data_IF_137624541634
#
_entry.id   IF_137624541634
#
_cell.length_a   1.000
_cell.length_b   1.000
_cell.length_c   1.000
_cell.angle_alpha   90.00
_cell.angle_beta   90.00
_cell.angle_gamma   90.00
#
_symmetry.space_group_name_H-M   'P 1'
#
loop_
_entity.id
_entity.type
_entity.pdbx_description
1 polymer ?
#
# COMPACT_ATOMS: atom_id res chain seq x y z
N UNK A 1 23.92 18.16 40.94
CA UNK A 1 25.40 17.43 41.20
C UNK A 1 24.49 16.04 41.44
N UNK A 2 24.42 14.99 41.02
CA UNK A 2 25.61 14.28 39.86
C UNK A 2 25.45 13.32 38.55
N UNK A 3 26.02 13.85 37.87
CA UNK A 3 25.79 13.53 36.34
C UNK A 3 26.28 11.74 36.31
N UNK A 4 25.53 10.54 36.06
CA UNK A 4 25.96 9.18 35.31
C UNK A 4 25.22 8.84 33.89
N UNK A 5 25.99 9.96 32.93
CA UNK A 5 25.37 9.49 31.53
C UNK A 5 26.37 8.93 30.80
N UNK A 6 27.62 7.94 31.47
CA UNK A 6 28.67 7.16 30.95
C UNK A 6 28.05 6.21 30.72
N UNK A 7 27.30 5.40 29.67
CA UNK A 7 27.08 4.02 29.32
C UNK A 7 27.86 4.14 27.85
N UNK A 8 29.10 4.11 27.79
CA UNK A 8 30.26 3.48 27.14
C UNK A 8 29.29 2.00 26.16
N UNK A 9 28.93 2.25 25.38
CA UNK A 9 28.68 1.10 23.98
C UNK A 9 29.82 0.32 23.76
N UNK A 10 30.68 -0.21 24.46
CA UNK A 10 31.66 -1.29 23.98
C UNK A 10 31.52 -1.74 22.57
N UNK A 11 30.96 -1.35 21.59
CA UNK A 11 31.05 -1.72 19.89
C UNK A 11 32.40 -2.49 20.01
N UNK A 12 32.57 -3.51 20.78
CA UNK A 12 33.64 -4.53 20.09
C UNK A 12 33.39 -4.79 18.27
N UNK A 13 33.70 -3.78 17.67
CA UNK A 13 33.80 -4.76 16.18
C UNK A 13 34.44 -6.03 15.87
N UNK A 14 33.99 -6.80 15.78
CA UNK A 14 34.50 -8.09 15.22
C UNK A 14 35.29 -7.88 14.36
N UNK A 15 36.66 -7.48 14.06
CA UNK A 15 37.18 -7.28 12.93
C UNK A 15 38.13 -8.77 13.29
N UNK A 16 37.70 -10.08 13.16
CA UNK A 16 38.47 -10.77 12.50
C UNK A 16 38.12 -11.20 10.83
N UNK A 17 39.23 -10.48 10.69
CA UNK A 17 39.85 -11.23 9.59
C UNK A 17 41.51 -10.45 9.35
N UNK A 18 42.33 -10.09 10.38
CA UNK A 18 43.98 -10.36 10.17
C UNK A 18 44.34 -11.34 9.59
N UNK A 19 44.32 -11.63 8.26
CA UNK A 19 45.22 -12.67 7.71
C UNK A 19 44.91 -11.56 5.94
N UNK A 20 45.70 -10.92 5.81
CA UNK A 20 46.35 -10.86 4.56
C UNK A 20 47.38 -9.68 4.29
N UNK A 21 48.13 -9.42 5.32
CA UNK A 21 48.97 -8.11 5.52
C UNK A 21 50.93 -8.80 4.81
N UNK A 22 50.66 -10.14 4.42
CA UNK A 22 52.23 -10.73 4.26
C UNK A 22 52.22 -11.26 2.95
N UNK A 23 51.07 -11.26 1.88
CA UNK A 23 51.32 -11.73 0.37
C UNK A 23 51.66 -10.95 -0.36
N UNK A 24 51.42 -9.31 -0.39
CA UNK A 24 51.41 -7.79 -1.33
C UNK A 24 52.99 -7.69 -1.46
N UNK A 25 54.09 -8.93 -1.13
CA UNK A 25 55.44 -8.48 -1.35
C UNK A 25 55.86 -10.22 -2.46
N UNK A 26 55.20 -10.63 -2.73
CA UNK A 26 55.56 -11.97 -3.36
C UNK A 26 55.19 -12.88 -4.53
N UNK A 27 54.44 -11.59 -5.34
CA UNK A 27 53.96 -12.40 -6.69
C UNK A 27 53.89 -11.03 -7.96
N UNK A 28 55.30 -10.79 -7.94
CA UNK A 28 55.39 -10.31 -9.49
C UNK A 28 55.82 -10.87 -10.44
N UNK A 29 55.94 -12.05 -10.45
CA UNK A 29 55.84 -13.51 -11.93
C UNK A 29 54.83 -14.11 -11.67
N UNK A 30 54.20 -14.44 -12.06
CA UNK A 30 53.05 -15.82 -12.82
C UNK A 30 51.83 -15.19 -13.37
N UNK A 31 51.62 -15.03 -14.57
CA UNK A 31 50.72 -14.92 -15.31
C UNK A 31 49.25 -15.79 -14.72
N UNK A 32 48.48 -14.82 -14.56
CA UNK A 32 46.88 -15.31 -14.84
C UNK A 32 46.38 -13.92 -15.17
N UNK A 33 45.30 -13.12 -16.18
CA UNK A 33 44.65 -12.15 -16.44
C UNK A 33 44.42 -10.75 -15.36
N UNK A 34 45.50 -10.51 -15.03
CA UNK A 34 46.01 -8.98 -14.19
C UNK A 34 45.65 -7.76 -15.21
N UNK A 35 44.02 -7.32 -14.94
CA UNK A 35 43.63 -5.93 -15.10
C UNK A 35 44.14 -5.23 -14.18
N UNK A 36 45.06 -4.24 -15.31
CA UNK A 36 45.55 -2.83 -14.19
C UNK A 36 44.53 -2.89 -13.22
N UNK A 37 45.23 -1.62 -12.03
CA UNK A 37 44.44 -1.47 -10.95
C UNK A 37 43.59 -0.47 -11.68
N UNK A 38 43.50 0.79 -12.81
CA UNK A 38 42.54 1.34 -13.45
C UNK A 38 41.75 0.55 -14.20
N UNK A 39 41.94 -0.58 -14.73
CA UNK A 39 40.95 -1.41 -15.57
C UNK A 39 40.06 -2.29 -14.46
N UNK A 40 40.68 -2.60 -13.66
CA UNK A 40 39.83 -2.98 -11.96
C UNK A 40 38.49 -2.13 -11.51
N UNK A 41 39.10 -0.91 -12.10
CA UNK A 41 38.23 0.70 -11.19
C UNK A 41 37.03 1.21 -12.22
N UNK A 42 37.86 0.66 -13.53
CA UNK A 42 37.02 0.84 -14.47
C UNK A 42 36.15 0.07 -14.77
N UNK A 43 36.41 -1.67 -14.55
CA UNK A 43 34.97 -2.70 -14.88
C UNK A 43 34.38 -2.40 -13.75
N UNK A 44 34.54 -2.01 -12.33
CA UNK A 44 33.68 -1.84 -11.03
C UNK A 44 32.76 -0.89 -11.51
N UNK A 45 33.00 0.48 -12.09
CA UNK A 45 32.33 1.50 -12.23
C UNK A 45 31.21 0.94 -13.49
N UNK A 46 31.50 0.31 -14.31
CA UNK A 46 30.78 -0.56 -15.65
C UNK A 46 29.57 -1.18 -15.03
N UNK A 47 30.03 -2.03 -14.37
CA UNK A 47 29.26 -3.00 -13.95
C UNK A 47 28.06 -2.40 -12.35
N UNK A 48 28.58 -0.95 -11.62
CA UNK A 48 27.91 -0.35 -10.73
C UNK A 48 26.62 0.44 -11.80
N UNK A 49 26.88 1.00 -12.87
CA UNK A 49 26.54 1.58 -14.09
C UNK A 49 25.25 0.60 -14.67
N UNK A 50 25.28 -0.42 -14.64
CA UNK A 50 24.74 -1.42 -15.35
C UNK A 50 23.56 -1.50 -14.41
N UNK A 51 24.34 -1.67 -13.12
CA UNK A 51 23.01 -2.26 -11.91
C UNK A 51 22.25 -0.70 -11.26
N UNK A 52 22.26 0.56 -11.95
CA UNK A 52 21.89 1.43 -11.49
C UNK A 52 20.81 1.62 -12.79
N UNK A 53 21.34 1.41 -13.86
CA UNK A 53 19.93 1.59 -14.91
C UNK A 53 18.98 0.47 -15.03
N UNK A 54 19.48 -0.60 -14.44
CA UNK A 54 18.44 -1.84 -13.92
C UNK A 54 17.70 -1.39 -12.71
N UNK A 55 18.12 -0.53 -11.97
CA UNK A 55 16.94 0.27 -11.04
C UNK A 55 16.34 1.38 -11.01
N UNK A 56 16.56 2.23 -12.15
CA UNK A 56 15.90 3.14 -13.02
C UNK A 56 14.99 2.44 -14.05
N UNK A 57 15.23 1.23 -14.18
CA UNK A 57 14.12 0.63 -15.30
C UNK A 57 13.19 0.28 -14.50
N UNK A 58 13.29 -0.03 -13.33
CA UNK A 58 12.59 -0.77 -12.53
C UNK A 58 11.74 0.26 -11.70
N UNK A 59 12.33 1.70 -11.54
CA UNK A 59 11.31 2.75 -11.02
C UNK A 59 10.72 3.13 -12.28
N UNK A 60 10.83 3.57 -13.50
CA UNK A 60 9.93 3.24 -14.95
C UNK A 60 8.82 2.46 -14.62
N UNK A 61 9.15 1.46 -14.80
CA UNK A 61 7.93 0.09 -14.65
C UNK A 61 7.10 0.07 -13.16
N UNK A 62 7.44 0.56 -12.09
CA UNK A 62 6.83 1.11 -11.48
C UNK A 62 5.81 1.82 -11.18
N UNK A 63 6.94 3.16 -11.81
CA UNK A 63 5.76 4.43 -12.33
C UNK A 63 4.60 4.01 -12.74
N UNK A 64 4.31 3.36 -13.77
CA UNK A 64 3.93 3.14 -14.71
C UNK A 64 2.36 2.16 -14.05
N UNK A 65 3.00 1.65 -13.12
CA UNK A 65 1.56 0.67 -12.77
C UNK A 65 0.76 1.23 -11.73
N UNK A 66 1.27 2.63 -11.37
CA UNK A 66 0.72 3.21 -10.01
C UNK A 66 0.17 4.35 -10.44
N UNK A 67 -1.61 4.53 -10.84
CA UNK A 67 -2.39 5.05 -11.47
C UNK A 67 -2.23 6.77 -10.85
N UNK A 68 -1.76 7.12 -10.00
CA UNK A 68 -1.52 8.47 -9.35
C UNK A 68 -0.09 9.20 -10.01
N UNK A 69 0.90 8.34 -10.33
CA UNK A 69 1.64 8.79 -11.27
C UNK A 69 1.45 8.60 -12.94
N UNK A 70 0.49 8.58 -13.28
CA UNK A 70 0.02 7.79 -14.46
C UNK A 70 0.04 9.29 -14.83
N UNK A 71 0.19 10.49 -15.81
CA UNK A 71 0.03 11.57 -16.39
C UNK A 71 1.39 12.44 -16.93
N UNK A 72 1.22 13.22 -17.97
CA UNK A 72 2.19 13.42 -18.55
C UNK A 72 3.07 14.41 -18.07
N UNK A 73 2.81 15.52 -17.13
CA UNK A 73 3.16 16.12 -15.90
C UNK A 73 3.76 15.74 -14.89
N UNK A 74 2.79 14.60 -14.64
CA UNK A 74 3.51 14.21 -12.59
C UNK A 74 4.81 12.71 -13.29
N UNK A 75 4.44 12.18 -14.43
CA UNK A 75 5.54 11.59 -15.35
C UNK A 75 6.61 11.67 -14.95
N UNK A 76 7.08 12.78 -15.78
CA UNK A 76 8.35 13.84 -16.41
C UNK A 76 8.89 13.86 -14.25
N UNK A 77 8.16 14.54 -13.68
CA UNK A 77 8.64 14.92 -12.43
C UNK A 77 8.85 14.04 -11.18
N UNK A 78 8.03 13.00 -11.25
CA UNK A 78 7.88 12.38 -10.07
C UNK A 78 9.51 11.82 -9.81
N UNK A 79 9.85 12.32 -8.46
CA UNK A 79 10.91 11.75 -7.77
C UNK A 79 10.93 10.27 -7.19
N UNK A 80 12.04 9.48 -7.06
CA UNK A 80 12.65 8.67 -6.96
C UNK A 80 11.52 8.25 -5.18
N UNK A 81 11.77 9.15 -4.57
CA UNK A 81 10.97 9.29 -3.14
C UNK A 81 8.99 9.21 -2.95
N UNK A 82 9.03 10.07 -4.30
CA UNK A 82 7.26 10.25 -4.43
C UNK A 82 6.69 9.11 -5.34
N UNK A 83 7.67 8.17 -5.56
CA UNK A 83 7.16 7.20 -6.65
C UNK A 83 7.08 6.28 -5.33
N UNK A 84 7.82 5.67 -4.69
CA UNK A 84 7.52 4.82 -4.00
C UNK A 84 6.43 5.35 -2.51
N UNK A 85 6.69 6.47 -2.03
CA UNK A 85 5.53 7.04 -1.27
C UNK A 85 4.15 6.67 -1.59
N UNK A 86 3.84 6.96 -3.17
CA UNK A 86 2.34 6.47 -4.46
C UNK A 86 2.01 5.41 -4.53
N UNK A 87 3.09 4.30 -4.14
CA UNK A 87 3.34 3.11 -4.42
C UNK A 87 2.64 2.59 -3.19
N UNK A 88 3.49 2.77 -2.02
CA UNK A 88 3.17 2.20 -0.51
C UNK A 88 1.73 2.75 -0.52
N UNK A 89 0.94 4.08 -1.32
CA UNK A 89 -0.22 3.97 -0.38
C UNK A 89 -1.03 3.66 -1.62
N UNK A 90 -0.75 3.72 -2.59
CA UNK A 90 -1.69 2.35 -3.62
C UNK A 90 -2.16 1.13 -3.30
N UNK A 91 -0.96 0.58 -2.94
CA UNK A 91 -0.73 -0.85 -2.47
C UNK A 91 -2.37 -0.84 -0.86
N UNK A 92 -1.91 0.33 0.02
CA UNK A 92 -2.67 0.16 1.29
C UNK A 92 -4.47 0.95 0.47
N UNK A 93 -4.49 1.53 -0.16
CA UNK A 93 -5.64 1.78 -1.30
C UNK A 93 -6.29 0.65 -1.72
N UNK A 94 -5.38 -0.51 -2.36
CA UNK A 94 -6.14 -1.54 -3.01
C UNK A 94 -6.39 -2.44 -1.88
N UNK A 95 -5.44 -2.64 -0.90
CA UNK A 95 -5.90 -3.54 0.46
C UNK A 95 -7.41 -3.32 1.20
N UNK A 96 -7.29 -2.09 1.29
CA UNK A 96 -8.63 -1.47 1.69
C UNK A 96 -10.12 -2.18 0.94
N UNK A 97 -10.05 -1.75 -0.68
CA UNK A 97 -10.62 -1.73 -1.56
C UNK A 97 -10.86 -2.89 -1.93
N UNK A 98 -9.96 -4.23 -1.90
CA UNK A 98 -10.36 -5.71 -2.03
C UNK A 98 -10.89 -6.36 -0.81
N UNK A 99 -10.85 -5.85 0.17
CA UNK A 99 -11.24 -6.35 1.21
C UNK A 99 -13.15 -5.68 1.36
N UNK A 100 -13.76 -4.50 0.99
CA UNK A 100 -14.61 -4.02 0.74
C UNK A 100 -15.32 -5.02 -0.32
N UNK A 101 -14.55 -5.07 -1.32
CA UNK A 101 -15.36 -6.08 -2.45
C UNK A 101 -15.87 -7.55 -2.15
N UNK A 102 -14.52 -7.75 -0.77
CA UNK A 102 -14.74 -9.21 -1.08
C UNK A 102 -16.37 -8.92 0.14
N UNK A 103 -16.31 -8.18 0.99
CA UNK A 103 -17.56 -7.83 2.15
C UNK A 103 -18.84 -8.06 1.20
N UNK A 104 -18.79 -7.13 -0.18
CA UNK A 104 -19.97 -6.98 -0.40
C UNK A 104 -20.01 -8.27 -1.57
N UNK A 105 -19.11 -9.19 -2.03
CA UNK A 105 -19.33 -10.76 -2.28
C UNK A 105 -20.10 -11.43 -1.21
N UNK A 106 -19.70 -11.31 0.13
CA UNK A 106 -20.31 -12.29 0.90
C UNK A 106 -21.23 -11.86 1.43
N UNK A 107 -21.91 -10.62 1.66
CA UNK A 107 -23.31 -9.94 1.28
C UNK A 107 -24.28 -10.47 0.20
N UNK A 108 -23.79 -10.27 -1.01
CA UNK A 108 -24.39 -10.93 -2.05
C UNK A 108 -24.93 -12.37 -2.00
N UNK A 109 -24.19 -12.84 -1.75
CA UNK A 109 -23.85 -14.59 -1.40
C UNK A 109 -24.46 -15.07 -0.55
N UNK A 110 -24.75 -14.43 0.58
CA UNK A 110 -25.73 -14.65 1.62
C UNK A 110 -27.34 -13.87 1.04
N UNK A 111 -27.25 -13.08 0.86
CA UNK A 111 -28.71 -12.88 0.00
C UNK A 111 -29.30 -13.84 -1.10
N UNK A 112 -28.26 -13.73 -1.92
CA UNK A 112 -28.79 -15.40 -2.80
C UNK A 112 -29.15 -16.32 -2.03
N UNK A 113 -28.33 -16.65 -1.33
CA UNK A 113 -28.89 -18.06 -0.53
C UNK A 113 -30.23 -18.14 0.17
N UNK A 114 -30.19 -16.97 0.83
CA UNK A 114 -32.19 -16.60 1.24
C UNK A 114 -33.14 -16.95 -0.04
N UNK A 115 -32.61 -15.92 -0.76
CA UNK A 115 -33.35 -15.97 -1.99
C UNK A 115 -33.35 -17.60 -2.41
N UNK A 116 -32.59 -18.15 -2.92
CA UNK A 116 -32.81 -19.86 -3.58
C UNK A 116 -33.76 -20.53 -2.20
N UNK A 117 -33.62 -19.93 -1.20
CA UNK A 117 -34.14 -20.99 0.08
C UNK A 117 -35.92 -20.36 -0.44
N UNK A 118 -36.25 -19.31 -0.08
CA UNK A 118 -37.32 -18.88 -0.57
C UNK A 118 -37.91 -19.69 -1.98
N UNK A 119 -37.05 -19.68 -2.89
CA UNK A 119 -37.51 -19.91 -3.99
C UNK A 119 -37.92 -21.60 -4.03
N UNK A 120 -36.92 -22.18 -3.21
CA UNK A 120 -37.40 -24.04 -3.56
C UNK A 120 -38.07 -23.77 -2.21
N UNK A 121 -38.41 -23.16 -1.19
CA UNK A 121 -39.96 -23.51 -0.25
C UNK A 121 -40.87 -22.93 -1.09
N UNK A 122 -41.37 -22.01 -1.74
CA UNK A 122 -42.05 -21.65 -2.67
C UNK A 122 -42.43 -22.84 -3.74
N UNK A 123 -41.85 -22.99 -4.11
CA UNK A 123 -41.68 -24.46 -4.90
C UNK A 123 -42.70 -25.40 -5.05
N UNK A 124 -41.83 -25.79 -3.21
CA UNK A 124 -42.43 -27.25 -2.40
C UNK A 124 -43.83 -27.06 -2.48
N UNK A 125 -44.66 -25.44 -1.66
CA UNK A 125 -45.65 -25.03 -1.48
C UNK A 125 -46.58 -25.36 -3.02
N UNK A 126 -46.09 -24.62 -4.32
CA UNK A 126 -46.86 -25.12 -5.22
C UNK A 126 -46.76 -26.64 -5.82
N UNK A 127 -46.12 -27.03 -5.53
CA UNK A 127 -46.37 -28.67 -6.07
C UNK A 127 -47.28 -29.67 -4.87
N UNK A 128 -47.40 -29.23 -3.75
CA UNK A 128 -48.24 -29.91 -2.86
C UNK A 128 -49.32 -29.38 -2.53
N UNK A 129 -49.58 -28.19 -3.46
CA UNK A 129 -51.19 -27.63 -3.15
C UNK A 129 -51.64 -26.84 -2.06
N UNK A 130 -50.60 -26.67 -1.14
CA UNK A 130 -50.87 -26.65 0.45
C UNK A 130 -50.74 -24.98 0.48
N UNK A 131 -51.19 -24.11 0.44
CA UNK A 131 -50.99 -22.27 -0.11
C UNK A 131 -51.10 -21.80 1.70
N UNK A 132 -51.73 -22.74 2.77
CA UNK A 132 -51.88 -21.90 3.81
C UNK A 132 -50.15 -22.34 4.46
N UNK A 133 -49.37 -22.81 4.65
CA UNK A 133 -48.02 -23.25 5.45
C UNK A 133 -47.19 -22.36 4.83
N UNK A 134 -47.12 -21.43 3.44
CA UNK A 134 -46.97 -20.55 2.92
C UNK A 134 -46.64 -19.24 3.58
N UNK A 135 -47.58 -18.70 4.02
CA UNK A 135 -47.28 -17.32 5.02
C UNK A 135 -46.97 -17.54 6.15
N UNK A 136 -46.42 -18.54 6.51
CA UNK A 136 -45.88 -18.57 8.33
C UNK A 136 -44.15 -18.76 7.85
N UNK A 137 -43.98 -19.33 6.90
CA UNK A 137 -42.40 -19.83 6.58
C UNK A 137 -41.81 -18.26 5.98
N UNK A 138 -42.62 -17.58 5.35
CA UNK A 138 -42.47 -16.41 4.51
C UNK A 138 -42.13 -14.87 5.46
N UNK A 139 -42.86 -15.16 6.53
CA UNK A 139 -43.20 -14.51 7.96
C UNK A 139 -41.93 -14.20 9.14
N UNK A 140 -41.36 -15.31 8.85
CA UNK A 140 -40.27 -15.68 10.39
C UNK A 140 -38.86 -15.59 10.25
N UNK A 141 -38.62 -13.96 9.57
CA UNK A 141 -37.94 -13.13 9.65
C UNK A 141 -38.24 -12.18 11.10
N UNK A 142 -37.82 -12.53 12.20
CA UNK A 142 -38.22 -11.86 13.44
C UNK A 142 -37.71 -10.56 13.03
N UNK A 143 -38.58 -9.66 13.09
CA UNK A 143 -37.82 -8.30 13.37
C UNK A 143 -36.90 -8.13 14.58
N UNK A 144 -36.53 -8.63 15.36
CA UNK A 144 -34.93 -8.35 16.04
C UNK A 144 -34.61 -6.73 15.73
N UNK A 145 -35.20 -6.11 16.48
CA UNK A 145 -34.17 -4.72 16.29
C UNK A 145 -33.15 -4.62 17.17
N UNK A 146 -31.82 -4.94 15.89
CA UNK A 146 -30.96 -4.33 16.21
C UNK A 146 -30.16 -3.23 16.12
N UNK A 147 -30.54 -2.56 17.34
CA UNK A 147 -29.99 -1.34 17.38
C UNK A 147 -28.14 -0.74 17.25
N UNK A 148 -27.85 -1.26 15.78
CA UNK A 148 -26.55 -0.76 15.50
C UNK A 148 -26.32 0.82 16.33
N UNK A 149 -26.02 1.17 17.66
CA UNK A 149 -25.47 2.32 17.74
C UNK A 149 -24.58 2.47 16.79
N UNK A 150 -24.39 3.25 15.77
CA UNK A 150 -23.64 4.34 15.09
C UNK A 150 -23.18 5.24 16.60
N UNK A 151 -21.62 4.98 16.73
CA UNK A 151 -21.11 6.06 17.24
C UNK A 151 -19.78 7.26 16.35
N UNK A 152 -20.79 8.09 15.79
CA UNK A 152 -20.37 9.35 15.69
C UNK A 152 -19.74 10.32 16.43
N UNK A 153 -18.60 9.69 16.08
CA UNK A 153 -17.19 10.61 16.86
C UNK A 153 -17.06 11.65 16.26
N UNK A 154 -17.30 13.06 16.65
CA UNK A 154 -17.25 14.56 16.36
C UNK A 154 -16.30 14.93 15.66
N UNK A 155 -17.07 15.57 14.34
CA UNK A 155 -16.77 16.43 13.55
C UNK A 155 -16.72 18.03 14.01
N UNK A 156 -15.76 18.61 14.70
CA UNK A 156 -15.60 19.72 15.33
C UNK A 156 -16.04 20.81 14.14
N UNK A 157 -16.78 21.83 13.95
CA UNK A 157 -17.73 22.89 13.20
C UNK A 157 -16.84 23.82 13.70
N UNK A 158 -16.77 24.52 12.41
CA UNK A 158 -16.55 25.75 12.05
C UNK A 158 -15.64 26.73 12.56
N UNK A 159 -15.25 27.64 11.14
CA UNK A 159 -15.27 28.92 10.85
C UNK A 159 -14.57 29.08 9.73
N UNK A 160 -15.68 28.87 8.49
CA UNK A 160 -15.47 29.86 7.02
C UNK A 160 -15.76 31.22 7.29
N UNK A 161 -15.01 31.96 7.03
CA UNK A 161 -14.92 33.98 6.77
C UNK A 161 -15.54 33.82 5.67
N UNK A 162 -16.90 34.47 5.68
CA UNK A 162 -17.52 34.79 4.53
C UNK A 162 -16.64 35.95 4.04
N UNK A 163 -16.05 36.42 3.17
CA UNK A 163 -15.52 37.78 2.95
C UNK A 163 -16.62 39.09 2.39
N UNK A 164 -17.18 39.78 2.96
CA UNK A 164 -18.05 40.92 2.57
C UNK A 164 -17.66 42.00 1.32
N UNK A 165 -18.47 41.82 0.47
CA UNK A 165 -18.39 42.04 -0.91
C UNK A 165 -18.51 43.60 -0.44
N UNK A 166 -17.50 44.89 -0.89
CA UNK A 166 -17.96 46.25 -0.65
C UNK A 166 -18.52 46.42 -2.00
N UNK A 167 -19.84 47.08 -1.91
CA UNK A 167 -20.17 47.87 -2.99
C UNK A 167 -20.15 49.31 -2.55
N UNK A 168 -19.62 49.78 -3.34
CA UNK A 168 -19.23 51.02 -3.66
C UNK A 168 -20.74 52.00 -4.09
N UNK A 169 -20.83 52.44 -3.02
CA UNK A 169 -21.78 53.67 -3.15
C UNK A 169 -21.59 54.76 -3.93
N UNK A 170 -22.00 54.74 -5.29
CA UNK A 170 -21.80 56.91 -5.91
C UNK A 170 -22.23 58.08 -4.78
N UNK A 171 -21.98 58.62 -4.76
CA UNK A 171 -22.52 59.81 -4.26
C UNK A 171 -22.00 61.48 -4.79
N UNK A 172 -22.79 61.39 -5.26
CA UNK A 172 -22.59 62.99 -6.18
C UNK A 172 -21.92 63.66 -6.86
#
# INVERSE_FOLDING_TARGET
MISDDDRDIDIESDAENDSDSRTHMRNSLGGSGYYSQAEKRAHHNALERKRRDHIKDSFTSLRETVPALQGEKVVCNASRAQILKKAAEYIQFMRRKNNSHQQDIDDLKRQNTLLENQIKALEKVRATGNYIEAHELALGIKSEGSSHDTDSSDGEGTTRRVKKLKINSVNV
#
